data_IF_313893702997
#
_entry.id   IF_313893702997
#
_cell.length_a   1.000
_cell.length_b   1.000
_cell.length_c   1.000
_cell.angle_alpha   90.00
_cell.angle_beta   90.00
_cell.angle_gamma   90.00
#
_symmetry.space_group_name_H-M   'P 1'
#
loop_
_entity.id
_entity.type
_entity.pdbx_description
1 polymer ?
#
# COMPACT_ATOMS: atom_id res chain seq x y z
N UNK A 1 -50.93 15.58 28.63
CA UNK A 1 -51.25 16.38 28.21
C UNK A 1 -49.69 16.69 27.69
N UNK A 2 -50.14 16.40 26.16
CA UNK A 2 -49.82 16.50 24.48
C UNK A 2 -48.11 17.16 24.41
N UNK A 3 -47.82 16.95 23.60
CA UNK A 3 -47.83 16.22 22.41
C UNK A 3 -46.32 16.21 21.87
N UNK A 4 -45.78 15.21 20.79
CA UNK A 4 -44.40 14.62 20.13
C UNK A 4 -44.02 15.94 19.49
N UNK A 5 -42.77 15.92 19.24
CA UNK A 5 -42.15 16.09 17.21
C UNK A 5 -40.84 15.59 17.49
N UNK A 6 -40.54 14.71 16.52
CA UNK A 6 -39.06 14.26 16.06
C UNK A 6 -38.84 14.77 14.63
N UNK A 7 -37.44 15.28 14.82
CA UNK A 7 -37.39 15.79 13.48
C UNK A 7 -36.09 14.96 12.76
N UNK A 8 -36.62 14.12 12.02
CA UNK A 8 -35.59 13.12 11.24
C UNK A 8 -35.23 14.29 9.86
N UNK A 9 -33.91 14.20 10.13
CA UNK A 9 -32.97 15.44 8.46
C UNK A 9 -32.81 14.17 7.34
N UNK A 10 -33.32 14.50 6.50
CA UNK A 10 -33.15 13.73 5.28
C UNK A 10 -32.32 14.40 4.06
N UNK A 11 -31.07 14.00 3.70
CA UNK A 11 -29.75 14.61 3.12
C UNK A 11 -30.51 14.05 2.10
N UNK A 12 -31.03 14.52 0.90
CA UNK A 12 -31.33 14.27 -0.48
C UNK A 12 -30.18 14.21 -1.54
N UNK A 13 -29.47 13.25 -2.01
CA UNK A 13 -28.04 13.86 -2.66
C UNK A 13 -29.05 13.84 -4.18
N UNK A 14 -28.80 14.79 -4.82
CA UNK A 14 -28.82 15.07 -6.37
C UNK A 14 -28.35 14.48 -7.02
N UNK A 15 -28.48 13.90 -8.12
CA UNK A 15 -27.44 13.22 -9.37
C UNK A 15 -27.62 14.35 -9.90
N UNK A 16 -26.63 14.96 -10.52
CA UNK A 16 -26.43 16.09 -11.66
C UNK A 16 -25.80 15.32 -12.80
N UNK A 17 -26.48 14.64 -14.01
CA UNK A 17 -25.93 13.97 -14.85
C UNK A 17 -25.84 15.43 -16.08
N UNK A 18 -24.79 15.84 -16.42
CA UNK A 18 -23.89 17.06 -17.20
C UNK A 18 -23.90 16.20 -18.43
N UNK A 19 -24.83 16.54 -19.05
CA UNK A 19 -24.49 16.05 -20.91
C UNK A 19 -23.62 17.10 -21.76
N UNK A 20 -22.68 16.78 -22.39
CA UNK A 20 -21.97 17.58 -22.79
C UNK A 20 -22.32 17.62 -24.24
N UNK A 21 -22.58 18.87 -24.70
CA UNK A 21 -23.13 20.00 -25.81
C UNK A 21 -22.15 20.74 -26.68
N UNK A 22 -21.08 20.50 -27.21
CA UNK A 22 -19.86 21.83 -27.77
C UNK A 22 -20.26 23.39 -27.98
N UNK A 23 -20.63 24.27 -27.84
CA UNK A 23 -19.93 25.15 -28.59
C UNK A 23 -18.99 26.16 -28.00
N UNK A 24 -17.71 26.86 -28.75
CA UNK A 24 -16.35 28.15 -28.88
C UNK A 24 -16.78 28.67 -28.00
N UNK A 25 -15.84 29.19 -27.11
CA UNK A 25 -15.73 30.60 -26.73
C UNK A 25 -14.15 30.97 -27.12
N UNK A 26 -13.76 31.95 -28.00
CA UNK A 26 -12.70 33.26 -27.83
C UNK A 26 -13.10 33.89 -26.67
N UNK A 27 -11.66 34.36 -26.28
CA UNK A 27 -11.68 35.53 -25.27
C UNK A 27 -11.54 36.50 -25.15
N UNK A 28 -12.27 37.61 -24.02
CA UNK A 28 -12.19 38.79 -23.98
C UNK A 28 -11.63 39.18 -22.47
N UNK A 29 -10.30 39.76 -23.37
CA UNK A 29 -9.47 41.01 -22.08
C UNK A 29 -10.25 41.83 -21.64
N UNK A 30 -9.92 42.53 -20.19
CA UNK A 30 -9.97 43.47 -19.55
C UNK A 30 -9.42 43.59 -18.35
N UNK A 31 -8.07 44.33 -18.30
CA UNK A 31 -7.61 46.05 -17.22
C UNK A 31 -8.00 45.31 -16.23
N UNK A 32 -6.89 45.53 -15.20
CA UNK A 32 -6.67 46.00 -13.88
C UNK A 32 -7.51 46.79 -13.05
N UNK A 33 -7.74 46.45 -11.60
CA UNK A 33 -7.63 48.22 -10.50
C UNK A 33 -7.33 47.09 -9.45
N UNK A 34 -5.95 47.51 -8.43
CA UNK A 34 -6.02 47.02 -6.96
C UNK A 34 -7.00 48.17 -6.16
N UNK A 35 -7.17 47.86 -4.87
CA UNK A 35 -6.56 47.19 -3.98
C UNK A 35 -7.24 46.46 -2.92
N UNK A 36 -7.70 45.49 -2.08
CA UNK A 36 -7.34 45.63 -0.56
C UNK A 36 -7.30 44.12 0.06
N UNK A 37 -6.42 44.08 1.13
CA UNK A 37 -5.25 43.29 2.04
C UNK A 37 -6.74 42.08 2.54
N UNK A 38 -5.99 40.71 2.69
CA UNK A 38 -5.91 39.81 3.67
C UNK A 38 -5.51 38.60 2.91
N UNK A 39 -4.34 38.04 3.98
CA UNK A 39 -2.98 37.04 3.49
C UNK A 39 -4.25 35.89 3.30
N UNK A 40 -4.43 35.48 2.23
CA UNK A 40 -4.72 33.80 1.59
C UNK A 40 -3.38 33.15 1.29
N UNK A 41 -3.23 32.75 1.32
CA UNK A 41 -2.61 31.09 -0.12
C UNK A 41 -2.20 31.70 -1.32
N UNK A 42 -1.18 30.91 -0.98
CA UNK A 42 -0.16 30.35 -2.51
C UNK A 42 1.16 31.18 -2.12
N UNK A 43 2.32 29.88 -2.20
CA UNK A 43 2.86 29.56 -4.05
C UNK A 43 2.94 28.40 -3.47
N UNK A 44 2.67 27.08 -4.01
CA UNK A 44 2.78 26.07 -4.60
C UNK A 44 3.68 26.42 -5.68
N UNK A 45 5.29 26.55 -5.99
CA UNK A 45 5.80 26.77 -7.33
C UNK A 45 5.39 26.43 -8.65
N UNK A 46 5.03 27.15 -9.18
CA UNK A 46 4.77 26.59 -10.89
C UNK A 46 5.63 26.26 -11.22
N UNK A 47 5.66 25.16 -12.13
CA UNK A 47 6.82 24.26 -12.58
C UNK A 47 6.95 25.22 -13.92
N UNK A 48 8.02 25.60 -14.46
CA UNK A 48 8.61 25.31 -16.20
C UNK A 48 8.75 24.08 -16.43
N UNK A 49 8.02 24.67 -17.75
CA UNK A 49 7.95 23.26 -18.45
C UNK A 49 9.41 22.63 -19.41
N UNK A 50 9.69 22.00 -18.23
CA UNK A 50 10.66 21.16 -19.25
C UNK A 50 11.16 20.33 -20.54
N UNK A 51 12.27 20.89 -21.40
CA UNK A 51 12.32 20.14 -22.81
C UNK A 51 12.43 18.90 -22.65
N UNK A 52 11.87 17.88 -23.10
CA UNK A 52 12.20 16.80 -23.48
C UNK A 52 13.33 16.32 -24.40
N UNK A 53 14.37 15.95 -23.73
CA UNK A 53 15.61 15.31 -24.33
C UNK A 53 15.12 13.74 -24.99
N UNK A 54 15.23 14.16 -26.72
CA UNK A 54 15.04 12.55 -27.40
C UNK A 54 15.95 12.42 -27.15
N UNK A 55 16.64 11.46 -26.17
CA UNK A 55 18.12 10.33 -26.58
C UNK A 55 17.61 8.98 -26.03
N UNK A 56 17.15 8.24 -27.22
CA UNK A 56 16.83 6.76 -27.42
C UNK A 56 18.47 6.06 -27.08
N UNK A 57 18.97 6.05 -26.38
CA UNK A 57 20.16 4.83 -25.99
C UNK A 57 19.91 3.88 -25.23
N UNK A 58 19.85 2.45 -25.39
CA UNK A 58 19.54 1.62 -24.74
C UNK A 58 20.50 2.02 -23.49
N UNK A 59 19.68 1.24 -22.38
CA UNK A 59 20.24 1.61 -21.32
C UNK A 59 21.78 1.30 -20.66
N UNK A 60 22.99 1.49 -19.94
CA UNK A 60 23.83 1.35 -19.99
C UNK A 60 24.00 -0.40 -19.32
N UNK A 61 24.36 -1.55 -19.15
CA UNK A 61 24.55 -2.58 -18.11
C UNK A 61 24.79 -2.15 -16.72
N UNK A 62 25.44 -0.80 -16.27
CA UNK A 62 25.57 -0.19 -15.10
C UNK A 62 24.13 0.49 -14.18
N UNK A 63 23.52 0.71 -15.05
CA UNK A 63 22.28 1.63 -14.33
C UNK A 63 20.93 0.82 -14.75
N UNK A 64 19.66 1.85 -13.91
CA UNK A 64 18.01 1.73 -14.43
C UNK A 64 17.52 2.43 -14.31
N UNK A 65 16.56 3.04 -15.14
CA UNK A 65 16.35 4.11 -15.69
C UNK A 65 14.56 4.34 -15.46
N UNK A 66 14.12 5.13 -15.07
CA UNK A 66 12.40 5.44 -14.78
C UNK A 66 11.93 6.64 -15.10
N UNK A 67 11.33 6.33 -16.38
CA UNK A 67 10.60 7.69 -17.36
C UNK A 67 9.87 8.65 -16.45
N UNK A 68 9.32 8.05 -14.85
CA UNK A 68 8.68 8.92 -14.41
C UNK A 68 9.15 9.07 -13.17
N UNK A 69 10.52 9.03 -12.54
CA UNK A 69 11.43 9.60 -11.59
C UNK A 69 11.67 10.84 -12.30
N UNK A 70 11.22 11.65 -12.17
CA UNK A 70 11.16 13.09 -13.14
C UNK A 70 12.32 13.71 -12.33
N UNK A 71 12.93 14.15 -13.18
CA UNK A 71 14.33 14.50 -12.82
C UNK A 71 15.78 13.69 -12.10
N UNK A 72 16.53 13.09 -13.28
CA UNK A 72 17.82 12.87 -12.94
C UNK A 72 18.62 11.86 -11.93
N UNK A 73 18.98 11.45 -12.06
CA UNK A 73 19.57 10.21 -12.73
C UNK A 73 18.08 9.41 -13.75
N UNK A 74 19.19 10.13 -15.43
CA UNK A 74 18.06 8.73 -16.02
C UNK A 74 18.97 7.68 -16.24
N UNK A 75 19.64 7.23 -15.08
CA UNK A 75 20.38 5.94 -15.03
C UNK A 75 20.93 6.06 -13.27
N UNK A 76 19.89 5.44 -12.55
CA UNK A 76 20.39 5.06 -10.69
C UNK A 76 21.69 3.51 -11.51
N UNK A 77 22.62 4.20 -10.79
CA UNK A 77 23.29 2.61 -10.57
C UNK A 77 23.53 1.74 -10.08
N UNK A 78 23.00 0.88 -10.75
CA UNK A 78 22.99 -0.61 -10.29
C UNK A 78 23.58 -1.65 -10.69
N UNK A 79 24.08 -2.78 -9.93
CA UNK A 79 25.16 -4.01 -10.79
C UNK A 79 24.15 -5.27 -10.90
N UNK A 80 24.77 -6.19 -11.92
CA UNK A 80 23.49 -7.27 -11.75
C UNK A 80 23.80 -7.97 -10.62
N UNK A 81 22.83 -8.91 -9.88
CA UNK A 81 23.10 -9.79 -8.40
C UNK A 81 24.08 -10.83 -8.88
N UNK A 82 24.10 -11.44 -9.88
CA UNK A 82 25.24 -12.38 -9.90
C UNK A 82 26.78 -11.95 -9.81
N UNK A 83 26.85 -10.86 -10.24
CA UNK A 83 28.06 -9.81 -9.44
C UNK A 83 28.29 -9.42 -8.17
N UNK A 84 27.52 -9.04 -7.83
CA UNK A 84 27.36 -8.51 -5.90
C UNK A 84 27.67 -9.82 -4.90
N UNK A 85 26.79 -11.08 -5.82
CA UNK A 85 27.06 -12.54 -5.04
C UNK A 85 28.12 -13.13 -5.27
N UNK A 86 29.12 -12.53 -5.91
CA UNK A 86 30.55 -12.97 -6.44
C UNK A 86 31.42 -12.43 -5.02
N UNK A 87 31.67 -11.08 -4.80
CA UNK A 87 32.20 -9.82 -4.71
C UNK A 87 31.91 -9.98 -2.86
N UNK A 88 30.59 -9.73 -2.62
CA UNK A 88 30.03 -9.08 -1.42
C UNK A 88 29.16 -9.92 0.01
N UNK A 89 29.39 -9.88 1.02
CA UNK A 89 28.33 -10.13 1.71
C UNK A 89 27.29 -9.73 2.21
N UNK A 90 27.09 -8.36 1.38
CA UNK A 90 25.82 -7.74 1.85
C UNK A 90 25.04 -7.80 1.81
N UNK A 91 24.73 -8.77 0.09
CA UNK A 91 23.34 -8.81 0.33
C UNK A 91 22.95 -10.30 -0.47
N UNK A 92 22.31 -10.82 0.56
CA UNK A 92 21.76 -12.46 0.07
C UNK A 92 20.31 -12.37 -0.27
N UNK A 93 19.95 -12.81 -1.63
CA UNK A 93 18.73 -12.97 -1.99
C UNK A 93 18.19 -14.61 -1.45
N UNK A 94 17.38 -14.58 0.00
CA UNK A 94 16.67 -15.76 0.24
C UNK A 94 15.90 -15.86 -0.54
N UNK A 95 15.72 -17.13 -1.57
CA UNK A 95 14.80 -18.17 -2.87
C UNK A 95 13.62 -18.92 -1.91
N UNK A 96 12.45 -18.05 -2.01
CA UNK A 96 11.28 -18.92 -0.97
C UNK A 96 11.21 -20.69 -1.72
N UNK A 97 11.78 -20.79 -2.79
CA UNK A 97 11.78 -22.16 -3.25
C UNK A 97 13.08 -23.43 -2.92
N UNK A 98 13.66 -22.42 -2.19
CA UNK A 98 14.82 -23.12 -2.31
C UNK A 98 15.04 -23.06 -0.03
N UNK A 99 14.46 -22.21 0.02
CA UNK A 99 14.75 -21.97 1.73
C UNK A 99 13.87 -23.04 2.62
N UNK A 100 14.36 -23.74 3.61
CA UNK A 100 13.90 -24.85 4.25
C UNK A 100 12.79 -23.71 4.72
N UNK A 101 13.37 -22.90 5.62
CA UNK A 101 12.58 -21.90 6.52
C UNK A 101 11.40 -21.18 5.87
N UNK A 102 11.10 -21.50 4.49
CA UNK A 102 10.10 -20.44 3.74
C UNK A 102 8.76 -20.91 4.51
N UNK A 103 8.03 -20.36 5.40
CA UNK A 103 6.51 -20.77 5.94
C UNK A 103 5.66 -20.93 4.87
N UNK A 104 5.43 -22.58 4.75
CA UNK A 104 4.46 -23.05 3.88
C UNK A 104 3.14 -22.70 3.70
N UNK A 105 2.38 -21.42 4.68
CA UNK A 105 1.32 -21.07 4.68
C UNK A 105 1.36 -19.75 3.48
N UNK A 106 2.63 -18.86 3.23
CA UNK A 106 2.88 -17.59 2.32
C UNK A 106 3.20 -18.59 0.84
N UNK A 107 2.42 -17.77 -0.45
CA UNK A 107 3.12 -17.69 -1.21
C UNK A 107 4.25 -17.63 -2.35
N UNK A 108 5.27 -18.36 -2.34
CA UNK A 108 6.72 -18.13 -2.69
C UNK A 108 6.55 -17.14 -4.37
N UNK A 109 5.37 -17.60 -4.91
CA UNK A 109 5.23 -16.83 -6.20
C UNK A 109 5.19 -15.44 -6.00
N UNK A 110 5.19 -14.84 -4.53
CA UNK A 110 4.91 -13.32 -4.64
C UNK A 110 6.25 -12.74 -3.94
N UNK A 111 7.40 -13.46 -4.01
CA UNK A 111 8.80 -13.49 -3.40
C UNK A 111 9.74 -13.49 -4.88
N UNK A 112 10.02 -12.05 -5.64
CA UNK A 112 10.91 -12.14 -6.81
C UNK A 112 12.19 -11.94 -6.59
N UNK A 113 12.93 -12.59 -7.41
CA UNK A 113 14.57 -12.38 -7.19
C UNK A 113 14.51 -11.21 -7.98
N UNK A 114 15.40 -10.39 -7.35
CA UNK A 114 15.91 -9.51 -8.18
C UNK A 114 17.40 -9.61 -9.17
N UNK A 115 16.62 -9.16 -10.29
CA UNK A 115 17.92 -9.33 -11.67
C UNK A 115 19.04 -8.46 -11.25
N UNK A 116 18.86 -7.58 -10.39
CA UNK A 116 19.87 -6.11 -10.09
C UNK A 116 20.04 -5.45 -9.29
N UNK A 117 20.45 -4.84 -8.39
CA UNK A 117 21.07 -4.35 -7.12
C UNK A 117 21.13 -2.67 -7.57
N UNK A 118 20.51 -1.40 -6.86
CA UNK A 118 21.00 -0.55 -6.84
C UNK A 118 22.58 0.07 -5.41
N UNK A 119 23.39 0.50 -6.06
CA UNK A 119 24.46 0.43 -5.60
C UNK A 119 24.49 2.04 -4.72
N UNK A 120 23.98 1.85 -3.59
CA UNK A 120 24.00 3.39 -2.72
C UNK A 120 25.32 3.64 -2.42
N UNK A 121 26.62 3.40 -2.38
CA UNK A 121 27.79 4.55 -2.62
C UNK A 121 27.80 5.64 -3.54
N UNK A 122 26.81 4.89 -4.50
CA UNK A 122 27.47 5.67 -5.53
C UNK A 122 25.95 6.47 -6.17
N UNK A 123 25.17 7.18 -5.35
CA UNK A 123 24.13 7.69 -4.98
C UNK A 123 23.88 8.77 -4.40
N UNK A 124 23.50 10.12 -4.93
CA UNK A 124 23.09 10.98 -3.75
C UNK A 124 21.80 10.63 -3.48
N UNK A 125 21.58 10.58 -1.52
CA UNK A 125 20.56 10.26 -1.06
C UNK A 125 19.55 11.41 -1.01
N UNK A 126 20.25 12.74 -1.79
CA UNK A 126 18.86 14.15 -1.56
C UNK A 126 18.32 13.77 -3.15
N UNK A 127 18.93 12.55 -4.04
CA UNK A 127 18.28 12.81 -5.13
C UNK A 127 16.74 12.69 -4.81
N UNK A 128 15.98 13.43 -5.97
CA UNK A 128 14.22 13.26 -6.21
C UNK A 128 13.91 11.92 -7.10
N UNK A 129 13.05 10.81 -5.99
CA UNK A 129 12.70 9.84 -6.64
C UNK A 129 11.31 10.35 -7.31
N UNK A 130 10.68 11.16 -6.68
CA UNK A 130 9.34 11.36 -7.13
C UNK A 130 9.30 12.94 -6.43
N UNK A 131 8.42 14.26 -7.05
CA UNK A 131 8.31 15.59 -6.17
C UNK A 131 8.36 15.59 -4.89
N UNK A 132 8.22 14.72 -3.65
CA UNK A 132 8.07 14.99 -2.56
C UNK A 132 8.87 14.11 -1.88
N UNK A 133 9.37 12.65 -2.82
CA UNK A 133 10.28 11.97 -1.91
C UNK A 133 11.66 12.00 -2.35
N UNK A 134 12.78 11.62 -1.93
CA UNK A 134 13.98 11.36 -2.05
C UNK A 134 15.05 10.32 -1.29
N UNK A 135 15.65 9.64 -2.42
CA UNK A 135 16.13 8.35 -2.27
C UNK A 135 16.29 7.85 -0.92
N UNK A 136 16.90 8.84 -0.16
CA UNK A 136 17.19 8.92 1.87
C UNK A 136 16.24 8.54 2.35
N UNK A 137 14.78 8.52 1.94
CA UNK A 137 13.99 8.83 2.55
C UNK A 137 13.37 7.02 2.91
N UNK A 138 13.84 6.38 1.63
CA UNK A 138 13.86 4.81 1.61
C UNK A 138 14.81 3.79 1.62
N UNK A 139 15.98 4.66 1.59
CA UNK A 139 16.97 3.37 1.59
C UNK A 139 18.25 4.29 2.02
N UNK A 140 19.51 3.92 2.67
CA UNK A 140 20.93 4.20 3.36
C UNK A 140 22.00 3.10 3.31
N UNK A 141 22.99 3.77 3.05
CA UNK A 141 24.08 2.96 3.03
C UNK A 141 24.37 2.31 4.85
N UNK A 142 23.78 3.08 5.80
CA UNK A 142 23.74 2.69 7.06
C UNK A 142 22.76 0.96 7.02
N UNK A 143 21.88 1.14 6.02
CA UNK A 143 21.12 -0.42 6.13
C UNK A 143 21.32 -1.06 5.17
N UNK A 144 22.15 -0.72 4.80
CA UNK A 144 23.16 -1.90 3.47
C UNK A 144 23.69 -0.94 2.20
N UNK A 145 24.79 -1.56 1.48
CA UNK A 145 25.55 -0.74 0.35
C UNK A 145 24.18 -1.25 -0.54
N UNK A 146 23.85 -2.44 -0.84
CA UNK A 146 23.15 -2.62 -2.00
C UNK A 146 22.06 -2.45 -1.58
N UNK A 147 20.30 -2.05 -2.53
CA UNK A 147 19.19 -2.00 -2.64
C UNK A 147 18.50 -2.67 -3.30
N UNK A 148 17.50 -3.18 -2.91
CA UNK A 148 16.09 -3.70 -4.10
C UNK A 148 15.34 -2.43 -4.11
N UNK A 149 14.89 -2.43 -5.25
CA UNK A 149 14.07 -0.89 -5.74
C UNK A 149 12.57 -1.24 -6.08
N UNK A 150 11.49 -0.94 -5.73
CA UNK A 150 10.61 -1.06 -6.19
C UNK A 150 10.05 0.21 -6.52
N UNK A 151 10.49 0.85 -7.46
CA UNK A 151 9.82 2.35 -8.16
C UNK A 151 8.11 2.76 -8.33
N UNK A 152 7.37 1.55 -8.31
CA UNK A 152 6.25 1.44 -7.95
C UNK A 152 5.60 1.51 -7.09
N UNK A 153 6.17 1.48 -6.07
CA UNK A 153 5.72 1.69 -4.56
C UNK A 153 5.84 3.43 -4.03
N UNK A 154 7.11 3.94 -4.67
CA UNK A 154 7.40 5.06 -4.55
C UNK A 154 6.02 6.02 -5.36
N UNK A 155 5.92 5.49 -6.71
CA UNK A 155 4.97 6.18 -7.81
C UNK A 155 3.52 5.83 -6.60
N UNK A 156 3.02 5.31 -5.82
CA UNK A 156 1.96 4.50 -5.24
C UNK A 156 2.03 5.85 -4.18
N UNK A 157 3.17 6.09 -3.45
CA UNK A 157 3.29 6.78 -1.87
C UNK A 157 3.30 8.19 -2.73
N UNK A 158 3.32 8.62 -3.87
CA UNK A 158 3.98 10.37 -4.40
C UNK A 158 2.22 10.25 -4.58
N UNK A 159 1.21 9.19 -5.12
CA UNK A 159 -0.05 9.24 -5.48
C UNK A 159 -0.87 9.83 -4.25
N UNK A 160 -0.75 8.83 -2.88
CA UNK A 160 -1.17 8.77 -1.52
C UNK A 160 -1.11 10.22 -0.94
N UNK A 161 0.43 10.82 -1.49
CA UNK A 161 0.65 11.89 -0.50
C UNK A 161 -0.26 12.95 -1.39
N UNK A 162 -0.06 13.36 -2.59
CA UNK A 162 -0.92 14.30 -3.53
C UNK A 162 -2.50 13.83 -2.98
N UNK A 163 -2.91 13.00 -2.96
CA UNK A 163 -4.24 12.79 -2.44
C UNK A 163 -4.37 13.22 -0.87
N UNK A 164 -3.51 13.22 0.14
CA UNK A 164 -3.91 13.31 0.87
C UNK A 164 -3.42 15.19 1.14
N UNK A 165 -2.95 15.62 0.42
CA UNK A 165 -2.89 17.25 0.31
C UNK A 165 -1.53 17.57 1.70
N UNK A 166 -0.94 16.37 2.18
CA UNK A 166 -0.27 16.87 3.31
C UNK A 166 1.52 16.21 2.98
N UNK A 167 1.89 16.51 4.03
CA UNK A 167 3.46 15.20 4.21
C UNK A 167 3.50 14.34 4.76
N UNK A 168 3.84 13.74 4.27
CA UNK A 168 3.62 11.89 4.07
C UNK A 168 5.27 11.34 4.78
N UNK A 169 5.82 10.89 5.84
CA UNK A 169 7.04 10.70 6.47
C UNK A 169 7.40 9.14 6.25
N UNK A 170 8.64 8.80 5.54
CA UNK A 170 8.68 8.11 5.40
C UNK A 170 9.76 7.78 6.40
N UNK A 171 9.51 6.56 7.11
CA UNK A 171 10.36 6.26 8.63
C UNK A 171 10.94 4.65 8.59
N UNK A 172 10.74 4.11 7.60
CA UNK A 172 11.43 2.93 7.00
C UNK A 172 10.87 2.45 5.44
N UNK A 173 12.16 2.21 5.01
CA UNK A 173 11.71 2.12 3.47
C UNK A 173 12.79 -0.01 2.97
N UNK A 174 13.72 0.48 2.31
CA UNK A 174 14.69 -0.94 1.96
C UNK A 174 15.32 -1.15 3.75
N UNK A 175 15.53 -2.47 3.34
CA UNK A 175 16.68 -3.02 4.53
C UNK A 175 17.19 -4.39 3.91
N UNK A 176 18.09 -4.02 4.05
CA UNK A 176 19.29 -5.48 3.71
C UNK A 176 19.11 -6.32 4.63
N UNK A 177 18.73 -7.48 4.16
CA UNK A 177 19.14 -8.96 4.85
C UNK A 177 19.68 -9.16 6.29
N UNK A 178 20.83 -8.47 5.94
CA UNK A 178 21.51 -8.24 7.21
C UNK A 178 21.25 -7.22 7.80
N UNK A 179 20.77 -6.47 7.71
CA UNK A 179 20.34 -5.07 8.50
C UNK A 179 18.67 -5.37 9.21
N UNK A 180 17.84 -6.51 8.63
CA UNK A 180 16.64 -6.72 8.91
C UNK A 180 17.24 -7.62 10.00
N UNK A 181 17.96 -8.40 10.09
CA UNK A 181 18.22 -9.75 10.84
C UNK A 181 18.76 -9.05 11.98
N UNK A 182 19.29 -7.74 12.18
CA UNK A 182 19.38 -7.63 13.49
C UNK A 182 18.43 -6.61 14.35
N UNK A 183 17.38 -6.36 13.54
CA UNK A 183 16.48 -5.97 14.37
C UNK A 183 15.50 -6.87 15.01
N UNK A 184 15.73 -7.02 16.83
CA UNK A 184 14.92 -7.43 17.37
C UNK A 184 13.48 -7.58 16.93
N UNK A 185 12.63 -9.33 16.83
CA UNK A 185 11.44 -9.92 16.57
C UNK A 185 11.29 -8.49 14.85
N UNK A 186 12.28 -8.82 14.27
CA UNK A 186 11.86 -8.43 12.65
C UNK A 186 11.41 -9.66 12.42
N UNK A 187 10.51 -9.67 11.13
CA UNK A 187 10.34 -10.72 10.07
C UNK A 187 11.44 -11.58 9.19
N UNK A 188 11.29 -12.16 9.48
CA UNK A 188 12.75 -12.98 8.55
C UNK A 188 12.35 -12.91 7.33
N UNK A 189 10.96 -12.86 6.78
CA UNK A 189 10.50 -13.00 5.37
C UNK A 189 10.10 -11.07 5.19
N UNK A 190 10.60 -10.90 5.67
CA UNK A 190 10.11 -8.97 6.16
C UNK A 190 9.95 -8.61 4.54
N UNK A 191 8.94 -7.99 4.07
CA UNK A 191 8.56 -6.99 2.45
C UNK A 191 9.21 -5.84 2.67
N UNK A 192 10.09 -5.13 3.89
CA UNK A 192 11.22 -4.08 3.42
C UNK A 192 12.56 -5.34 3.09
N UNK A 193 12.92 -6.08 3.05
CA UNK A 193 13.72 -6.83 2.58
C UNK A 193 13.90 -6.91 0.74
N UNK A 194 12.65 -7.17 0.16
CA UNK A 194 12.14 -7.26 -1.03
C UNK A 194 11.88 -6.12 -1.49
N UNK A 195 12.26 -4.94 -1.20
CA UNK A 195 11.77 -3.55 -1.88
C UNK A 195 10.59 -2.94 -1.93
N UNK A 196 9.25 -3.67 -1.68
CA UNK A 196 8.13 -3.17 -2.02
C UNK A 196 7.29 -2.75 -0.58
N UNK A 197 8.03 -2.39 0.46
CA UNK A 197 7.23 -2.24 1.95
C UNK A 197 8.11 -0.71 2.58
N UNK A 198 7.31 -0.48 2.76
CA UNK A 198 7.74 1.09 3.61
C UNK A 198 6.75 1.23 4.98
N UNK A 199 7.15 1.82 6.05
CA UNK A 199 6.60 2.41 7.45
C UNK A 199 6.51 3.97 7.13
N UNK A 200 5.36 4.55 7.25
CA UNK A 200 4.89 5.75 7.24
C UNK A 200 3.99 6.85 8.44
N UNK A 201 4.50 7.36 8.79
CA UNK A 201 3.69 8.60 9.51
C UNK A 201 3.15 9.75 8.31
N UNK A 202 2.22 9.84 9.07
CA UNK A 202 0.95 10.98 8.32
C UNK A 202 1.28 12.19 9.23
N UNK A 203 1.22 13.20 8.69
CA UNK A 203 1.07 14.72 9.56
C UNK A 203 -0.06 14.89 9.86
N UNK A 204 -1.32 15.00 9.16
CA UNK A 204 -2.54 15.52 9.48
C UNK A 204 -3.50 14.48 9.52
N UNK A 205 -3.85 13.55 9.12
CA UNK A 205 -4.79 12.05 9.40
C UNK A 205 -4.45 11.61 10.05
N UNK A 206 -5.02 10.76 11.18
CA UNK A 206 -4.48 9.25 11.33
C UNK A 206 -4.32 8.17 10.77
N UNK A 207 -3.30 7.42 11.50
CA UNK A 207 -2.73 6.25 11.03
C UNK A 207 -3.70 5.10 10.54
N UNK A 208 -5.38 5.05 10.75
CA UNK A 208 -5.98 4.16 10.37
C UNK A 208 -6.49 4.91 8.68
N UNK A 209 -6.57 6.29 8.40
CA UNK A 209 -7.22 6.89 7.12
C UNK A 209 -5.90 6.71 6.60
N UNK A 210 -4.46 6.85 6.76
CA UNK A 210 -3.23 6.23 6.06
C UNK A 210 -3.44 4.94 5.35
N UNK A 211 -3.78 3.60 6.52
CA UNK A 211 -4.14 2.56 5.77
C UNK A 211 -4.99 2.09 5.09
N UNK A 212 -6.54 3.00 5.34
CA UNK A 212 -6.97 3.22 3.92
C UNK A 212 -6.53 3.86 2.36
N UNK A 213 -5.78 5.02 2.38
CA UNK A 213 -5.14 5.32 1.42
C UNK A 213 -4.33 4.29 1.17
N UNK A 214 -3.23 3.58 1.52
CA UNK A 214 -2.94 2.66 1.60
C UNK A 214 -3.01 1.40 0.52
N UNK A 215 -4.08 1.06 0.98
CA UNK A 215 -5.43 0.06 -0.09
C UNK A 215 -6.00 0.85 -1.10
N UNK A 216 -6.62 1.87 -0.73
CA UNK A 216 -6.91 2.49 -1.86
C UNK A 216 -5.92 2.80 -3.25
N UNK A 217 -4.78 2.93 -2.89
CA UNK A 217 -3.45 3.17 -3.72
C UNK A 217 -2.90 1.58 -3.95
N UNK A 218 -3.47 0.53 -4.12
CA UNK A 218 -3.51 -0.31 -4.31
C UNK A 218 -2.23 -1.10 -3.35
N UNK A 219 -1.79 -0.57 -1.68
CA UNK A 219 -0.85 -1.70 -1.02
C UNK A 219 -2.21 -2.63 -1.29
N UNK A 220 -1.14 -4.33 -1.32
CA UNK A 220 -1.49 -5.28 -0.42
C UNK A 220 -1.51 -6.16 0.75
N UNK A 221 -1.20 -5.06 1.68
CA UNK A 221 -1.09 -5.42 2.83
C UNK A 221 -0.90 -4.47 3.61
N UNK A 222 -1.56 -4.19 4.99
CA UNK A 222 -0.97 -2.96 5.63
C UNK A 222 -0.68 -3.47 6.89
N UNK A 223 -0.31 -2.89 8.24
CA UNK A 223 -0.41 -3.18 9.41
C UNK A 223 0.24 -1.78 10.12
N UNK A 224 -1.11 -1.52 10.76
CA UNK A 224 -0.79 -0.52 11.78
C UNK A 224 -0.50 -0.65 13.06
N UNK A 225 0.89 0.21 13.61
CA UNK A 225 1.30 -0.03 14.90
C UNK A 225 1.33 1.34 15.34
N UNK A 226 1.82 1.40 16.47
CA UNK A 226 1.32 2.32 17.76
C UNK A 226 2.20 3.82 17.33
N UNK A 227 3.29 3.85 16.26
CA UNK A 227 3.59 5.06 16.06
C UNK A 227 3.84 5.43 14.02
N UNK A 228 3.35 4.30 13.59
CA UNK A 228 2.94 4.51 11.92
C UNK A 228 2.51 3.11 11.30
N UNK A 229 2.36 3.00 9.94
CA UNK A 229 1.60 1.97 9.09
C UNK A 229 2.62 2.04 8.57
N UNK A 230 2.93 0.33 8.37
CA UNK A 230 3.61 -0.54 7.12
C UNK A 230 2.08 -0.78 6.22
N UNK A 231 3.06 -0.62 5.14
CA UNK A 231 2.32 -0.89 3.94
C UNK A 231 3.26 -1.13 3.28
N UNK A 232 2.60 -2.57 1.85
CA UNK A 232 3.44 -3.04 1.07
C UNK A 232 2.62 -2.84 -0.91
N UNK A 233 3.00 -3.48 -1.23
CA UNK A 233 2.40 -3.58 -2.71
C UNK A 233 3.26 -4.73 -2.93
N UNK A 234 3.48 -6.21 -2.60
CA UNK A 234 3.70 -7.57 -2.67
C UNK A 234 3.11 -8.05 -3.69
N UNK A 235 2.03 -7.17 -4.36
CA UNK A 235 1.04 -7.88 -5.37
C UNK A 235 1.30 -7.54 -6.93
N UNK A 236 1.91 -5.94 -6.68
CA UNK A 236 2.29 -5.40 -7.94
C UNK A 236 3.20 -6.12 -8.78
N UNK A 237 2.75 -5.90 -10.29
CA UNK A 237 3.42 -6.52 -10.89
C UNK A 237 4.89 -5.66 -10.95
N UNK A 238 6.14 -6.50 -11.13
CA UNK A 238 7.23 -6.00 -10.51
C UNK A 238 8.13 -5.59 -12.14
N UNK A 239 8.68 -4.25 -11.39
CA UNK A 239 9.49 -3.88 -12.89
C UNK A 239 10.33 -4.72 -13.19
N UNK A 240 10.27 -5.00 -14.99
CA UNK A 240 10.79 -5.74 -15.48
C UNK A 240 12.37 -5.83 -15.59
N UNK A 241 13.21 -4.30 -15.69
CA UNK A 241 14.41 -3.95 -15.54
C UNK A 241 14.99 -4.21 -14.35
N UNK A 242 14.39 -4.11 -13.73
CA UNK A 242 14.99 -4.53 -12.19
C UNK A 242 14.89 -5.93 -11.67
N UNK A 243 13.98 -6.38 -12.04
CA UNK A 243 13.36 -7.68 -11.54
C UNK A 243 13.32 -8.86 -12.47
N UNK A 244 13.83 -8.31 -13.97
CA UNK A 244 13.70 -9.39 -15.06
C UNK A 244 13.04 -10.29 -15.49
N UNK A 245 12.72 -10.26 -16.87
CA UNK A 245 11.36 -10.83 -17.22
C UNK A 245 10.46 -12.74 -16.80
N UNK A 246 11.37 -12.96 -15.64
CA UNK A 246 10.91 -13.92 -15.03
C UNK A 246 10.25 -13.85 -13.81
N UNK A 247 10.61 -11.97 -13.45
CA UNK A 247 9.86 -11.97 -11.97
C UNK A 247 8.18 -12.20 -11.64
N UNK A 248 7.84 -13.23 -10.91
CA UNK A 248 6.96 -13.35 -10.64
C UNK A 248 5.70 -12.25 -10.10
N UNK A 249 5.30 -12.01 -10.88
CA UNK A 249 4.06 -11.08 -10.62
C UNK A 249 2.81 -11.76 -10.94
N UNK A 250 2.08 -11.57 -9.96
CA UNK A 250 0.32 -11.77 -10.43
C UNK A 250 -0.48 -10.42 -10.59
N UNK A 251 -1.46 -10.73 -11.50
CA UNK A 251 -2.14 -9.38 -11.67
C UNK A 251 -3.32 -9.29 -10.04
N UNK A 252 -3.45 -8.30 -9.64
CA UNK A 252 -4.19 -7.59 -8.80
C UNK A 252 -5.36 -8.67 -9.04
N UNK A 253 -6.37 -9.13 -10.11
CA UNK A 253 -7.43 -9.37 -10.40
C UNK A 253 -7.50 -11.13 -9.71
N UNK A 254 -5.83 -12.01 -10.23
CA UNK A 254 -5.99 -13.35 -9.81
C UNK A 254 -5.47 -13.12 -8.18
N UNK A 255 -4.89 -12.44 -7.78
CA UNK A 255 -4.18 -12.05 -6.06
C UNK A 255 -5.79 -12.24 -5.85
N UNK A 256 -6.46 -11.18 -5.75
CA UNK A 256 -8.11 -10.90 -5.13
C UNK A 256 -8.87 -12.46 -4.84
N UNK A 257 -8.50 -13.30 -6.11
CA UNK A 257 -9.01 -14.51 -5.99
C UNK A 257 -8.45 -15.23 -5.40
N UNK A 258 -7.17 -15.68 -5.25
CA UNK A 258 -6.27 -16.59 -4.57
C UNK A 258 -6.70 -16.61 -2.85
N UNK A 259 -6.55 -14.82 -2.56
CA UNK A 259 -7.07 -14.38 -1.24
C UNK A 259 -8.37 -15.09 -0.52
N UNK A 260 -9.19 -14.58 -1.20
CA UNK A 260 -10.92 -14.97 -1.34
C UNK A 260 -10.58 -16.25 -1.73
N UNK A 261 -10.15 -17.48 -2.12
CA UNK A 261 -10.14 -19.03 -2.26
C UNK A 261 -9.38 -19.50 -0.59
N UNK A 262 -8.33 -18.97 -0.18
CA UNK A 262 -7.45 -19.39 1.13
C UNK A 262 -8.30 -18.51 2.23
N UNK A 263 -8.51 -17.35 1.93
CA UNK A 263 -9.41 -17.17 3.30
C UNK A 263 -10.99 -17.36 3.64
N UNK A 264 -11.49 -17.56 5.24
CA UNK A 264 -12.33 -17.96 5.62
C UNK A 264 -12.72 -17.62 6.86
N UNK A 265 -14.17 -17.44 7.29
CA UNK A 265 -14.83 -17.48 8.21
C UNK A 265 -14.82 -18.84 9.23
N UNK A 266 -14.40 -19.18 10.51
CA UNK A 266 -14.90 -20.02 11.13
C UNK A 266 -15.36 -19.78 12.38
N UNK A 267 -16.18 -20.74 12.87
CA UNK A 267 -17.29 -20.08 14.04
C UNK A 267 -16.95 -21.13 15.40
N UNK A 268 -17.33 -20.66 16.31
CA UNK A 268 -17.03 -21.81 17.58
C UNK A 268 -18.70 -20.92 18.50
N UNK A 269 -19.20 -22.15 18.98
CA UNK A 269 -20.82 -21.65 19.46
C UNK A 269 -20.29 -22.10 20.86
N UNK A 270 -20.62 -21.33 21.87
CA UNK A 270 -21.14 -21.66 23.46
C UNK A 270 -22.53 -21.07 23.85
N UNK A 271 -22.56 -21.79 25.42
CA UNK A 271 -23.70 -21.11 25.80
C UNK A 271 -24.55 -19.67 25.65
N UNK A 272 -23.18 -18.77 25.61
CA UNK A 272 -23.99 -17.53 25.58
C UNK A 272 -23.58 -16.73 24.15
N UNK A 273 -22.66 -17.27 23.99
CA UNK A 273 -22.17 -16.38 22.74
C UNK A 273 -21.51 -17.44 21.75
N UNK A 274 -21.36 -16.97 20.19
CA UNK A 274 -21.30 -17.34 19.19
C UNK A 274 -19.86 -16.50 18.67
N UNK A 275 -18.50 -17.04 19.14
CA UNK A 275 -17.27 -16.61 18.25
C UNK A 275 -17.20 -16.89 16.85
N UNK A 276 -17.10 -15.63 15.89
CA UNK A 276 -16.48 -15.52 14.27
C UNK A 276 -15.01 -15.45 14.30
N UNK A 277 -14.23 -16.25 14.25
CA UNK A 277 -13.00 -15.56 13.74
C UNK A 277 -12.20 -16.02 12.08
N UNK A 278 -11.80 -14.65 11.68
CA UNK A 278 -11.04 -14.32 10.12
C UNK A 278 -9.96 -15.57 9.89
N UNK A 279 -9.66 -16.14 9.10
CA UNK A 279 -8.36 -16.57 8.69
C UNK A 279 -7.95 -16.05 7.14
N UNK A 280 -7.24 -15.59 7.14
CA UNK A 280 -6.27 -14.97 5.82
C UNK A 280 -5.15 -14.86 5.56
N UNK A 281 -4.41 -15.56 4.53
CA UNK A 281 -3.00 -16.01 3.94
C UNK A 281 -1.91 -14.81 4.55
N UNK A 282 -2.02 -14.05 4.38
CA UNK A 282 -1.60 -12.66 4.49
C UNK A 282 -1.60 -12.04 5.93
N UNK A 283 -2.33 -12.66 7.06
CA UNK A 283 -2.22 -12.04 8.44
C UNK A 283 -1.00 -13.08 8.80
N UNK A 284 -0.11 -12.12 9.13
CA UNK A 284 1.33 -12.65 10.38
C UNK A 284 0.32 -12.12 11.74
N UNK A 285 0.38 -13.81 12.27
CA UNK A 285 -0.67 -13.32 13.92
C UNK A 285 -1.74 -12.77 13.68
N UNK A 286 -2.81 -12.81 12.69
CA UNK A 286 -3.96 -11.70 13.18
C UNK A 286 -3.84 -10.92 13.20
N UNK A 287 -2.76 -9.57 12.82
CA UNK A 287 -2.91 -8.69 13.16
C UNK A 287 -2.52 -7.66 11.42
N UNK A 288 -3.45 -6.77 11.10
CA UNK A 288 -2.74 -5.63 10.53
C UNK A 288 -3.25 -5.36 9.34
N UNK A 289 -4.42 -6.56 8.84
CA UNK A 289 -5.35 -7.08 7.90
C UNK A 289 -6.83 -5.71 8.57
N UNK A 290 -7.08 -4.66 7.68
CA UNK A 290 -8.53 -4.20 7.87
C UNK A 290 -9.89 -5.70 7.97
N UNK A 291 -10.85 -5.96 8.86
CA UNK A 291 -11.26 -6.25 9.33
C UNK A 291 -12.80 -5.85 9.39
N UNK A 292 -14.03 -5.94 8.05
CA UNK A 292 -14.92 -5.23 8.59
C UNK A 292 -16.46 -6.40 8.27
N UNK A 293 -16.55 -6.63 9.87
CA UNK A 293 -18.02 -7.67 10.04
C UNK A 293 -19.11 -6.74 9.26
N UNK A 294 -20.06 -7.52 9.14
CA UNK A 294 -21.68 -7.48 9.23
C UNK A 294 -22.12 -8.32 9.59
N UNK A 295 -22.50 -8.42 10.77
CA UNK A 295 -23.33 -9.51 11.28
C UNK A 295 -24.65 -9.36 11.49
N UNK A 296 -25.45 -10.08 10.51
CA UNK A 296 -27.34 -9.96 10.66
C UNK A 296 -27.60 -10.96 11.51
N UNK A 297 -28.07 -10.61 12.49
CA UNK A 297 -28.94 -11.41 13.93
C UNK A 297 -30.26 -12.19 13.43
N UNK A 298 -30.80 -13.52 13.73
CA UNK A 298 -31.99 -14.39 13.50
C UNK A 298 -32.84 -13.30 13.95
N UNK A 299 -32.92 -12.06 14.62
CA UNK A 299 -34.11 -11.05 15.29
C UNK A 299 -33.99 -9.96 14.20
N UNK A 300 -32.73 -9.98 12.86
CA UNK A 300 -32.70 -8.93 12.05
C UNK A 300 -32.06 -7.84 12.50
N UNK A 301 -31.28 -7.77 13.44
CA UNK A 301 -30.64 -6.37 13.59
C UNK A 301 -29.24 -7.45 13.19
N UNK A 302 -28.94 -5.49 12.93
CA UNK A 302 -27.32 -6.13 12.10
C UNK A 302 -26.55 -5.42 13.48
N UNK A 303 -24.89 -6.23 13.65
CA UNK A 303 -23.53 -5.81 14.21
C UNK A 303 -22.89 -5.68 13.26
N UNK A 304 -21.86 -4.68 13.20
CA UNK A 304 -21.18 -3.65 12.83
C UNK A 304 -19.79 -3.79 13.40
N UNK A 305 -18.77 -4.53 13.19
CA UNK A 305 -17.35 -4.60 13.75
C UNK A 305 -15.86 -4.42 12.61
N UNK A 306 -15.09 -3.69 13.27
CA UNK A 306 -13.99 -3.02 12.98
C UNK A 306 -12.89 -4.01 13.01
N UNK A 307 -11.33 -3.83 12.71
CA UNK A 307 -9.95 -3.91 13.21
C UNK A 307 -10.06 -5.16 14.00
N UNK A 308 -10.64 -5.98 14.01
CA UNK A 308 -10.51 -7.05 14.75
C UNK A 308 -10.58 -8.70 13.88
N UNK A 309 -9.67 -9.59 14.27
CA UNK A 309 -10.06 -10.53 13.59
C UNK A 309 -10.99 -11.86 14.16
N UNK A 310 -11.27 -11.26 15.35
CA UNK A 310 -12.23 -12.16 15.96
C UNK A 310 -13.92 -11.59 16.60
N UNK A 311 -14.53 -11.62 15.94
CA UNK A 311 -15.95 -10.75 17.21
C UNK A 311 -16.75 -12.24 17.63
N UNK A 312 -16.63 -11.85 18.66
CA UNK A 312 -17.97 -12.35 19.89
C UNK A 312 -19.30 -11.99 19.57
N UNK A 313 -20.45 -12.44 19.54
CA UNK A 313 -21.76 -11.90 19.27
C UNK A 313 -22.85 -12.78 20.37
N UNK A 314 -23.88 -12.38 21.03
CA UNK A 314 -24.70 -13.81 21.86
C UNK A 314 -25.38 -14.25 20.94
N UNK A 315 -25.81 -15.68 21.56
CA UNK A 315 -26.04 -16.62 21.23
C UNK A 315 -27.65 -16.56 21.26
N UNK A 316 -28.23 -16.95 19.95
CA UNK A 316 -29.86 -16.45 19.86
C UNK A 316 -30.25 -17.92 18.83
N UNK A 317 -31.26 -18.28 19.40
CA UNK A 317 -31.72 -19.50 17.79
C UNK A 317 -32.05 -18.77 16.57
N UNK A 318 -31.78 -19.65 15.45
CA UNK A 318 -32.44 -19.12 14.61
C UNK A 318 -30.72 -19.05 13.42
N UNK A 319 -31.08 -18.03 12.61
CA UNK A 319 -30.19 -18.01 11.16
C UNK A 319 -29.31 -16.81 11.33
N UNK A 320 -28.21 -16.93 11.25
CA UNK A 320 -27.32 -15.57 11.32
C UNK A 320 -26.92 -15.49 10.08
N UNK A 321 -26.17 -14.68 9.55
CA UNK A 321 -25.72 -13.88 8.00
C UNK A 321 -24.59 -12.95 8.66
N UNK A 322 -23.03 -13.90 7.94
CA UNK A 322 -22.14 -12.92 8.26
C UNK A 322 -21.28 -12.57 6.68
N UNK A 323 -21.02 -11.24 7.22
CA UNK A 323 -20.28 -10.71 6.20
C UNK A 323 -19.16 -10.59 6.42
N UNK A 324 -17.92 -10.72 5.66
CA UNK A 324 -16.67 -9.96 6.21
C UNK A 324 -16.31 -9.61 5.29
N UNK A 325 -15.45 -8.19 5.28
CA UNK A 325 -14.50 -7.70 3.98
C UNK A 325 -12.67 -7.68 4.81
N UNK A 326 -11.95 -8.32 4.13
CA UNK A 326 -10.84 -8.38 4.44
C UNK A 326 -9.69 -7.42 3.83
N UNK A 327 -8.85 -6.54 4.18
CA UNK A 327 -7.46 -5.86 3.44
C UNK A 327 -8.58 -5.13 2.19
N UNK A 328 -9.81 -4.35 2.13
CA UNK A 328 -10.20 -4.33 1.46
C UNK A 328 -10.84 -4.42 0.23
N UNK A 329 -10.51 -5.69 -0.17
CA UNK A 329 -10.29 -6.53 -1.49
C UNK A 329 -11.07 -7.88 -1.24
N UNK A 330 -11.37 -8.31 -0.21
CA UNK A 330 -11.23 -10.34 0.42
C UNK A 330 -13.01 -10.02 0.69
N UNK A 331 -13.71 -10.74 0.12
CA UNK A 331 -15.11 -10.28 0.69
C UNK A 331 -15.18 -11.86 0.60
N UNK A 332 -16.16 -12.32 1.83
CA UNK A 332 -16.34 -13.46 2.74
C UNK A 332 -18.20 -13.08 2.89
N UNK A 333 -18.62 -14.63 2.50
CA UNK A 333 -20.08 -14.71 3.47
C UNK A 333 -19.86 -15.58 3.77
N UNK A 334 -20.74 -16.13 5.42
CA UNK A 334 -20.67 -17.24 6.12
C UNK A 334 -22.35 -17.11 6.62
N UNK A 335 -22.43 -18.64 7.08
CA UNK A 335 -24.21 -18.62 7.71
C UNK A 335 -24.03 -19.81 8.65
N UNK A 336 -24.78 -19.48 9.63
CA UNK A 336 -24.68 -20.60 10.75
C UNK A 336 -26.35 -20.55 11.37
N UNK A 337 -26.29 -22.19 11.39
CA UNK A 337 -28.01 -21.53 12.59
C UNK A 337 -27.62 -22.54 13.72
N UNK A 338 -28.25 -21.79 14.87
CA UNK A 338 -28.58 -21.79 16.22
C UNK A 338 -29.84 -22.60 16.30
N UNK A 339 -30.22 -24.26 16.77
CA UNK A 339 -31.12 -25.05 17.24
C UNK A 339 -31.84 -24.47 18.71
#
# INVERSE_FOLDING_TARGET
>A
MNKNIAFFSLVLLAILVARCDGSTFEPIESSSSSLSNSPSDETLPKWPDGEKSNDSTSPSDDCISYSFLNHNPDCLPSLPLVEIQKESLDYEYRDPLEDPSFPSRFDPSIYSAPSRLLTLSNIDPRLWLSPYFQLGEFMSTEKGAFAVFSALAVKQLQLIREAMGHPLMVTSGYRSPGYNSAIPGAATWSRHTFGDAVDLIPKKISLNELAELCLDYGASYYQIYEKHVHCDWRSFEKDKQFFGEQARGRTMSKITRSLEQESSITSTTQADYIEFKAHHPLSEDGEGLRYQWKIKFPDGKLLEAQDQSVVKVPSQKGVYKVGLLIGGNTELTYQITIK
#
